data_IF_531409515875
#
_entry.id   IF_531409515875
#
_cell.length_a   1.000
_cell.length_b   1.000
_cell.length_c   1.000
_cell.angle_alpha   90.00
_cell.angle_beta   90.00
_cell.angle_gamma   90.00
#
_symmetry.space_group_name_H-M   'P 1'
#
loop_
_entity.id
_entity.type
_entity.pdbx_description
1 polymer ?
#
# COMPACT_ATOMS: atom_id res chain seq x y z
N UNK A 1 13.98 12.79 17.31
CA UNK A 1 14.02 13.84 16.03
C UNK A 1 14.04 12.56 14.98
N UNK A 2 13.37 13.10 13.23
CA UNK A 2 13.03 12.61 12.16
C UNK A 2 14.18 13.12 11.37
N UNK A 3 15.41 11.68 11.38
CA UNK A 3 16.19 12.34 10.42
C UNK A 3 16.60 12.47 9.11
N UNK A 4 15.15 12.31 8.46
CA UNK A 4 14.69 12.99 7.30
C UNK A 4 14.58 14.59 7.07
N UNK A 5 14.61 15.66 8.23
CA UNK A 5 14.50 16.83 8.81
C UNK A 5 15.22 17.63 8.22
N UNK A 6 16.48 16.91 8.26
CA UNK A 6 17.87 17.53 7.86
C UNK A 6 18.08 18.12 6.47
N UNK A 7 17.37 17.10 5.87
CA UNK A 7 17.57 17.17 3.95
C UNK A 7 15.99 18.33 3.66
N UNK A 8 15.53 18.27 4.30
CA UNK A 8 14.50 19.37 4.24
C UNK A 8 14.91 20.43 4.40
N UNK A 9 15.26 20.70 5.90
CA UNK A 9 16.01 22.44 6.12
C UNK A 9 17.01 22.73 5.30
N UNK A 10 18.10 22.32 4.82
CA UNK A 10 18.86 22.65 3.79
C UNK A 10 18.37 22.58 2.67
N UNK A 11 17.52 22.12 2.30
CA UNK A 11 16.71 22.42 1.12
C UNK A 11 16.23 23.56 0.87
N UNK A 12 15.09 24.24 2.09
CA UNK A 12 14.54 25.28 2.57
C UNK A 12 15.31 26.49 2.65
N UNK A 13 16.06 26.10 3.46
CA UNK A 13 17.44 27.10 4.03
C UNK A 13 18.25 27.58 2.57
N UNK A 14 18.57 26.53 1.17
CA UNK A 14 18.84 26.96 0.03
C UNK A 14 17.87 27.57 -0.86
N UNK A 15 16.72 26.81 -0.52
CA UNK A 15 15.79 27.95 -1.90
C UNK A 15 15.62 29.45 -1.18
N UNK A 16 15.36 29.89 0.21
CA UNK A 16 15.35 31.02 0.61
C UNK A 16 16.35 31.57 0.33
N UNK A 17 17.69 31.14 0.47
CA UNK A 17 18.98 32.06 0.16
C UNK A 17 18.79 32.47 -1.70
N UNK A 18 18.44 31.18 -2.45
CA UNK A 18 18.38 31.56 -3.83
C UNK A 18 17.15 32.49 -4.08
N UNK A 19 16.13 32.47 -3.59
CA UNK A 19 15.09 33.11 -4.23
C UNK A 19 15.40 34.64 -3.77
N UNK A 20 15.90 34.10 -2.27
CA UNK A 20 16.38 36.02 -1.87
C UNK A 20 17.32 36.88 -2.58
N UNK A 21 18.11 36.09 -2.91
CA UNK A 21 19.08 36.70 -4.32
C UNK A 21 18.44 36.79 -5.60
N UNK A 22 17.53 36.18 -6.12
CA UNK A 22 16.77 36.51 -7.48
C UNK A 22 15.71 37.61 -7.17
N UNK A 23 15.28 38.01 -6.02
CA UNK A 23 14.36 39.21 -5.55
C UNK A 23 15.66 40.36 -5.38
N UNK A 24 16.66 40.31 -4.66
CA UNK A 24 17.67 41.16 -4.88
C UNK A 24 17.41 41.96 -5.98
N UNK A 25 17.99 40.89 -6.99
CA UNK A 25 18.07 41.38 -8.47
C UNK A 25 17.32 41.78 -8.91
N UNK A 26 15.90 41.58 -8.62
CA UNK A 26 14.98 42.16 -9.50
C UNK A 26 14.25 43.28 -8.80
N UNK A 27 14.77 43.89 -7.41
CA UNK A 27 13.79 44.65 -6.70
C UNK A 27 15.34 45.39 -5.53
N UNK A 28 16.29 46.18 -6.36
CA UNK A 28 17.68 46.28 -5.42
C UNK A 28 17.24 47.70 -4.42
N UNK A 29 15.98 48.36 -4.66
CA UNK A 29 16.08 49.79 -3.79
C UNK A 29 15.10 48.67 -2.48
N UNK A 30 14.70 48.05 -2.80
CA UNK A 30 13.68 46.83 -1.73
C UNK A 30 14.47 46.21 -0.72
N UNK A 31 15.44 45.00 -1.71
CA UNK A 31 16.70 44.69 -1.22
C UNK A 31 17.38 45.22 -0.41
N UNK A 32 17.60 46.27 -0.79
CA UNK A 32 18.96 47.10 0.40
C UNK A 32 18.31 47.92 1.45
N UNK A 33 16.94 47.55 1.89
CA UNK A 33 16.39 47.85 2.86
C UNK A 33 15.95 46.78 3.60
N UNK A 34 15.90 45.53 3.30
CA UNK A 34 15.86 43.94 3.91
C UNK A 34 17.42 43.73 4.32
N UNK A 35 18.57 44.31 3.47
CA UNK A 35 19.66 43.82 3.90
C UNK A 35 20.51 42.30 2.98
N UNK A 36 19.34 42.12 2.30
CA UNK A 36 19.20 40.86 1.08
C UNK A 36 20.20 41.15 0.04
N UNK A 37 21.93 41.76 -0.32
CA UNK A 37 22.32 41.76 -0.98
C UNK A 37 23.13 40.49 -1.51
N UNK A 38 23.85 39.95 -2.31
CA UNK A 38 24.21 39.33 -3.14
C UNK A 38 24.89 38.11 -2.86
N UNK A 39 25.76 38.96 -1.63
CA UNK A 39 26.33 37.82 -0.75
C UNK A 39 26.54 37.86 0.88
N UNK A 40 25.99 37.13 1.24
CA UNK A 40 25.84 36.74 2.73
C UNK A 40 25.12 38.27 3.64
N UNK A 41 23.96 37.70 3.95
CA UNK A 41 23.47 38.53 4.87
C UNK A 41 24.16 38.99 6.03
N UNK A 42 24.84 40.15 5.92
CA UNK A 42 25.82 40.74 6.99
C UNK A 42 25.03 40.83 8.21
N UNK A 43 23.61 40.55 8.53
CA UNK A 43 23.18 40.77 10.12
C UNK A 43 23.40 39.16 10.27
N UNK A 44 23.83 38.69 11.57
CA UNK A 44 23.76 37.59 11.66
C UNK A 44 22.46 37.43 12.65
N UNK A 45 21.71 38.24 13.18
CA UNK A 45 20.54 38.06 13.63
C UNK A 45 19.35 37.64 12.51
N UNK A 46 19.59 38.39 11.27
CA UNK A 46 18.58 37.71 10.07
C UNK A 46 18.98 36.69 9.59
N UNK A 47 19.90 36.53 9.82
CA UNK A 47 20.61 35.52 9.26
C UNK A 47 19.92 34.07 9.96
N UNK A 48 20.28 34.11 11.27
CA UNK A 48 19.65 32.84 12.10
C UNK A 48 17.88 33.33 12.17
N UNK A 49 17.39 34.23 11.81
CA UNK A 49 15.76 34.30 11.47
C UNK A 49 15.70 33.73 10.38
N UNK A 50 16.22 33.99 9.12
CA UNK A 50 15.94 33.00 8.03
C UNK A 50 15.80 31.48 8.23
N UNK A 51 17.03 30.84 8.74
CA UNK A 51 17.46 29.97 9.29
C UNK A 51 16.23 29.28 10.39
N UNK A 52 15.94 29.83 11.22
CA UNK A 52 14.84 29.45 11.99
C UNK A 52 13.53 29.57 10.92
N UNK A 53 13.26 30.46 10.12
CA UNK A 53 12.23 30.02 9.30
C UNK A 53 12.15 28.96 8.01
N UNK A 54 13.31 28.98 7.42
CA UNK A 54 13.64 27.16 6.87
C UNK A 54 13.24 26.22 7.96
N UNK A 55 13.91 26.37 9.11
CA UNK A 55 13.58 25.02 9.46
C UNK A 55 11.72 24.87 10.23
N UNK A 56 11.19 25.90 10.26
CA UNK A 56 9.96 25.81 10.65
C UNK A 56 9.42 25.63 9.08
N UNK A 57 9.73 25.92 8.02
CA UNK A 57 9.18 25.44 6.53
C UNK A 57 9.13 23.89 6.21
N UNK A 58 10.53 23.35 7.00
CA UNK A 58 11.36 22.38 6.42
C UNK A 58 10.12 21.45 7.39
N UNK A 59 9.64 21.82 8.42
CA UNK A 59 8.86 20.71 9.32
C UNK A 59 7.38 20.40 8.40
N UNK A 60 6.80 21.80 7.97
CA UNK A 60 5.75 21.74 7.42
C UNK A 60 5.52 20.80 6.22
N UNK A 61 6.71 20.91 4.69
CA UNK A 61 7.15 20.05 3.94
C UNK A 61 7.12 18.79 4.20
N UNK A 62 7.79 18.33 5.13
CA UNK A 62 8.22 17.29 6.04
C UNK A 62 6.79 16.40 5.93
N UNK A 63 5.68 17.28 7.12
CA UNK A 63 4.14 16.91 7.31
C UNK A 63 3.31 16.28 5.92
N UNK A 64 3.43 17.41 4.96
CA UNK A 64 2.90 17.68 3.93
C UNK A 64 3.25 16.38 3.31
N UNK A 65 4.44 16.14 3.12
CA UNK A 65 4.90 14.94 2.22
C UNK A 65 4.81 13.37 2.96
N UNK A 66 4.68 13.65 4.39
CA UNK A 66 3.73 12.57 5.11
C UNK A 66 2.73 12.11 4.93
N UNK A 67 1.92 13.49 4.48
CA UNK A 67 0.29 12.72 4.40
C UNK A 67 0.23 12.54 2.99
N UNK A 68 0.86 12.36 1.91
CA UNK A 68 0.43 12.31 0.25
C UNK A 68 0.29 10.68 0.42
N UNK A 69 0.66 9.43 1.34
CA UNK A 69 0.24 8.08 0.78
C UNK A 69 -1.21 8.35 1.41
N UNK A 70 -1.64 8.66 2.84
CA UNK A 70 -2.49 8.20 3.10
C UNK A 70 -3.45 9.11 2.09
N UNK A 71 -3.62 10.30 1.63
CA UNK A 71 -4.48 10.76 0.93
C UNK A 71 -4.47 10.02 -0.25
N UNK A 72 -3.55 9.49 -1.21
CA UNK A 72 -3.83 8.48 -2.33
C UNK A 72 -4.69 7.34 -1.89
N UNK A 73 -4.01 6.53 -1.15
CA UNK A 73 -5.03 5.91 -0.61
C UNK A 73 -6.81 5.57 -0.36
N UNK A 74 -6.82 7.02 0.45
CA UNK A 74 -8.46 7.15 0.71
C UNK A 74 -9.11 7.71 -0.92
N UNK A 75 -8.37 8.08 -2.02
CA UNK A 75 -8.49 8.65 -3.35
C UNK A 75 -8.62 7.15 -3.85
N UNK A 76 -7.98 6.05 -4.03
CA UNK A 76 -8.09 4.47 -4.61
C UNK A 76 -9.26 3.83 -3.53
N UNK A 77 -9.63 4.13 -2.62
CA UNK A 77 -10.47 3.50 -1.84
C UNK A 77 -12.29 3.94 -2.37
N UNK A 78 -12.23 5.45 -2.49
CA UNK A 78 -13.39 5.98 -2.78
C UNK A 78 -13.56 5.53 -4.77
N UNK A 79 -12.46 5.44 -5.51
CA UNK A 79 -12.58 5.14 -6.96
C UNK A 79 -12.48 3.33 -7.30
N UNK A 80 -11.99 2.58 -6.77
CA UNK A 80 -11.20 1.21 -7.05
C UNK A 80 -10.78 0.34 -5.85
N UNK A 81 -11.76 0.41 -4.92
CA UNK A 81 -12.01 -0.15 -3.57
C UNK A 81 -10.99 -1.84 -3.12
N UNK A 82 -11.83 -2.09 -4.39
CA UNK A 82 -11.06 -3.78 -4.81
C UNK A 82 -9.91 -4.30 -5.13
N UNK A 83 -9.35 -3.18 -5.39
CA UNK A 83 -7.45 -3.29 -5.58
C UNK A 83 -6.84 -3.15 -4.23
N UNK A 84 -7.48 -2.91 -2.84
CA UNK A 84 -6.73 -2.21 -1.68
C UNK A 84 -7.12 -3.90 -0.75
N UNK A 85 -8.77 -4.71 -1.46
CA UNK A 85 -8.63 -5.77 -0.67
C UNK A 85 -8.26 -6.93 -0.87
N UNK A 86 -7.48 -7.36 0.72
CA UNK A 86 -7.03 -8.58 0.39
C UNK A 86 -7.21 -9.70 -0.36
N UNK A 87 -6.67 -10.46 -0.73
CA UNK A 87 -7.05 -11.99 -1.54
C UNK A 87 -6.96 -12.72 0.09
N UNK A 88 -8.05 -13.46 0.01
CA UNK A 88 -8.31 -14.37 0.98
C UNK A 88 -7.52 -15.78 0.49
N UNK A 89 -7.08 -16.45 1.65
CA UNK A 89 -6.40 -17.82 1.27
C UNK A 89 -7.36 -18.76 0.35
N UNK A 90 -7.02 -19.40 -0.83
CA UNK A 90 -7.41 -20.27 -1.52
C UNK A 90 -6.60 -21.78 -1.76
N UNK A 91 -7.43 -22.96 -1.91
CA UNK A 91 -7.27 -24.16 -1.59
C UNK A 91 -7.90 -24.84 -2.36
N UNK A 92 -7.29 -25.96 -3.27
CA UNK A 92 -8.02 -27.52 -3.74
C UNK A 92 -8.43 -28.58 -2.89
N UNK A 93 -9.70 -28.70 -2.72
CA UNK A 93 -9.81 -29.69 -1.99
C UNK A 93 -10.16 -30.86 -2.67
N UNK A 94 -10.15 -32.20 -2.50
CA UNK A 94 -10.93 -33.36 -3.09
C UNK A 94 -11.64 -34.07 -1.61
N UNK A 95 -13.08 -33.87 -2.60
CA UNK A 95 -14.35 -34.61 -2.10
C UNK A 95 -14.66 -36.26 -2.41
N UNK A 96 -14.88 -37.08 -1.79
CA UNK A 96 -14.34 -38.63 -2.30
C UNK A 96 -16.02 -38.94 -1.56
N UNK A 97 -17.31 -38.88 -2.19
CA UNK A 97 -17.96 -39.90 -2.30
C UNK A 97 -18.09 -41.24 -1.77
N UNK A 98 -19.27 -41.43 -0.83
CA UNK A 98 -18.75 -42.54 -0.33
C UNK A 98 -19.34 -43.76 -1.79
N UNK A 99 -18.57 -44.47 -2.17
CA UNK A 99 -18.72 -45.72 -3.53
C UNK A 99 -20.11 -46.57 -2.64
N UNK A 100 -20.33 -46.82 -1.62
CA UNK A 100 -21.42 -47.86 -0.62
C UNK A 100 -22.86 -47.53 -1.37
N UNK A 101 -22.80 -46.07 -1.51
CA UNK A 101 -24.29 -45.23 -1.04
C UNK A 101 -24.82 -45.69 -2.00
N UNK A 102 -26.10 -46.12 -2.12
CA UNK A 102 -27.15 -46.76 -3.00
C UNK A 102 -27.80 -45.38 -4.12
N UNK A 103 -27.61 -44.41 -3.38
CA UNK A 103 -27.80 -42.98 -3.87
C UNK A 103 -27.28 -42.00 -4.38
N UNK A 104 -25.48 -42.97 -4.40
CA UNK A 104 -24.94 -42.10 -5.36
C UNK A 104 -24.75 -42.31 -6.84
N UNK A 105 -25.52 -43.32 -7.15
CA UNK A 105 -25.77 -43.94 -8.48
C UNK A 105 -26.15 -42.64 -9.64
N UNK A 106 -26.95 -41.81 -8.83
CA UNK A 106 -27.62 -40.85 -9.58
C UNK A 106 -26.68 -39.39 -9.87
N UNK A 107 -25.64 -39.21 -8.99
CA UNK A 107 -24.63 -37.99 -8.50
C UNK A 107 -25.11 -37.61 -7.63
N UNK A 108 -23.95 -36.86 -6.66
CA UNK A 108 -24.17 -36.33 -5.52
C UNK A 108 -24.23 -34.96 -5.35
N UNK A 109 -24.96 -33.77 -5.67
CA UNK A 109 -24.95 -33.00 -5.88
C UNK A 109 -24.26 -31.68 -4.89
N UNK A 110 -23.11 -31.02 -5.18
CA UNK A 110 -22.37 -30.29 -4.47
C UNK A 110 -22.72 -28.91 -5.01
N UNK A 111 -23.59 -27.88 -4.04
CA UNK A 111 -23.99 -26.59 -4.22
C UNK A 111 -22.58 -25.55 -4.16
N UNK A 112 -22.55 -24.54 -5.07
CA UNK A 112 -21.81 -23.66 -4.99
C UNK A 112 -22.07 -22.99 -3.83
N UNK A 113 -20.86 -22.80 -3.13
CA UNK A 113 -20.94 -21.94 -2.13
C UNK A 113 -21.40 -22.79 -0.57
N UNK A 114 -20.96 -24.09 -0.73
CA UNK A 114 -20.89 -25.25 0.39
C UNK A 114 -19.95 -25.02 1.23
N UNK A 115 -19.91 -24.44 2.46
CA UNK A 115 -18.66 -24.58 3.80
C UNK A 115 -18.04 -25.58 4.00
N UNK A 116 -16.55 -25.44 3.62
CA UNK A 116 -15.81 -26.48 4.62
C UNK A 116 -14.99 -25.97 5.53
N UNK A 117 -14.99 -27.07 6.14
CA UNK A 117 -13.94 -25.93 7.71
C UNK A 117 -12.70 -26.96 7.28
N UNK A 118 -11.56 -26.08 8.02
CA UNK A 118 -10.31 -26.70 7.74
C UNK A 118 -10.44 -27.17 9.66
N UNK A 119 -9.37 -28.32 9.92
CA UNK A 119 -9.00 -28.40 10.72
C UNK A 119 -8.40 -27.20 11.95
N UNK A 120 -8.40 -27.42 12.81
CA UNK A 120 -8.23 -26.53 14.26
C UNK A 120 -6.78 -26.55 14.04
N UNK A 121 -5.36 -25.88 13.77
CA UNK A 121 -4.21 -26.17 13.58
C UNK A 121 -3.71 -26.08 15.86
N UNK A 122 -2.69 -26.28 16.18
CA UNK A 122 -2.22 -26.51 17.53
C UNK A 122 -2.56 -25.29 18.19
N UNK A 123 -2.15 -23.52 17.57
CA UNK A 123 -1.91 -22.58 17.72
C UNK A 123 -3.54 -21.78 17.41
N UNK A 124 -4.23 -22.29 16.96
CA UNK A 124 -5.25 -21.71 16.24
C UNK A 124 -6.58 -21.54 17.51
N UNK A 125 -7.37 -20.75 17.65
CA UNK A 125 -8.50 -20.69 18.20
C UNK A 125 -10.14 -20.87 17.67
N UNK A 126 -9.75 -21.26 16.31
CA UNK A 126 -10.95 -20.74 15.59
C UNK A 126 -10.44 -21.79 14.07
N UNK A 127 -11.65 -22.51 13.28
CA UNK A 127 -11.23 -22.90 12.37
C UNK A 127 -11.78 -21.70 10.84
N UNK A 128 -10.43 -22.20 10.14
CA UNK A 128 -11.39 -21.22 9.01
C UNK A 128 -12.24 -21.98 7.87
N UNK A 129 -13.27 -21.41 7.84
CA UNK A 129 -14.25 -21.65 6.43
C UNK A 129 -13.81 -20.98 5.04
N UNK A 130 -13.93 -22.15 4.51
CA UNK A 130 -13.85 -21.90 3.18
C UNK A 130 -15.06 -22.50 2.15
N UNK A 131 -15.40 -21.94 1.33
CA UNK A 131 -16.53 -22.34 0.33
C UNK A 131 -16.19 -22.76 -1.02
N UNK A 132 -17.17 -23.75 -1.50
CA UNK A 132 -16.79 -24.22 -2.79
C UNK A 132 -17.03 -23.10 -3.67
N UNK A 133 -16.19 -22.84 -5.04
CA UNK A 133 -15.95 -21.40 -5.80
C UNK A 133 -17.53 -21.91 -7.14
N UNK A 134 -17.67 -23.43 -7.07
CA UNK A 134 -18.63 -23.59 -8.23
C UNK A 134 -19.47 -24.82 -7.52
N UNK A 135 -20.74 -24.89 -8.19
CA UNK A 135 -21.23 -26.59 -8.17
C UNK A 135 -20.64 -27.13 -8.90
N UNK A 136 -20.87 -28.55 -8.20
CA UNK A 136 -20.07 -29.98 -8.81
C UNK A 136 -20.86 -30.95 -8.59
N UNK A 137 -20.96 -32.19 -9.41
CA UNK A 137 -21.80 -33.21 -8.95
C UNK A 137 -20.80 -34.08 -8.43
N UNK A 138 -20.89 -34.96 -7.71
CA UNK A 138 -20.01 -36.25 -7.11
C UNK A 138 -20.43 -37.27 -8.22
N UNK A 139 -19.68 -38.08 -9.36
CA UNK A 139 -20.05 -39.01 -9.68
C UNK A 139 -19.56 -40.15 -8.81
N UNK A 140 -20.12 -41.71 -9.33
CA UNK A 140 -19.83 -42.97 -8.93
C UNK A 140 -18.42 -43.49 -9.58
N UNK A 141 -17.55 -42.77 -9.97
CA UNK A 141 -16.11 -43.01 -10.70
C UNK A 141 -15.43 -42.54 -10.30
N UNK A 142 -13.97 -43.51 -10.37
CA UNK A 142 -12.79 -43.40 -9.58
C UNK A 142 -11.87 -43.19 -10.51
N UNK A 143 -11.04 -41.89 -10.68
CA UNK A 143 -9.72 -41.85 -11.64
C UNK A 143 -8.47 -42.96 -11.09
N UNK A 144 -8.63 -44.02 -11.76
CA UNK A 144 -7.50 -45.48 -10.95
C UNK A 144 -5.94 -44.96 -11.95
N UNK A 145 -5.91 -44.54 -13.24
CA UNK A 145 -4.68 -44.51 -14.08
C UNK A 145 -4.92 -42.89 -14.95
N UNK A 146 -4.30 -42.22 -15.11
CA UNK A 146 -4.02 -41.80 -16.23
C UNK A 146 -2.39 -41.85 -17.08
N UNK A 147 -2.38 -41.92 -18.17
CA UNK A 147 -1.15 -42.54 -18.94
C UNK A 147 -0.83 -41.57 -20.24
N UNK A 148 0.06 -40.98 -20.37
CA UNK A 148 0.55 -40.18 -21.65
C UNK A 148 0.87 -41.01 -22.74
N UNK A 149 -0.03 -40.77 -24.26
CA UNK A 149 0.20 -41.75 -24.97
C UNK A 149 1.10 -40.59 -25.84
N UNK A 150 2.27 -40.41 -26.14
CA UNK A 150 2.91 -39.66 -27.10
C UNK A 150 2.35 -40.40 -28.51
N UNK A 151 2.21 -39.34 -29.71
CA UNK A 151 2.73 -40.58 -31.21
C UNK A 151 4.01 -40.35 -31.10
N UNK A 152 4.83 -41.49 -30.83
CA UNK A 152 5.84 -41.87 -31.76
C UNK A 152 6.89 -42.28 -29.97
#
# INVERSE_FOLDING_TARGET
>A
MDRRLIRYYERELRHVRETAAEFAREYPKIAGRLSLDEFECADPYVERLLEGFAFLTARVQLKLDAEFPTFTQHLLEAVYPHYLCPMPSMCIVQMKPDLEDSGLASGFDVPRGTALRSTIGRTDQTACEYRTAHALTLAPIELVEAQYHDRD
#
